data_IF_799080461513
#
_entry.id   IF_799080461513
#
_cell.length_a   1.000
_cell.length_b   1.000
_cell.length_c   1.000
_cell.angle_alpha   90.00
_cell.angle_beta   90.00
_cell.angle_gamma   90.00
#
_symmetry.space_group_name_H-M   'P 1'
#
loop_
_entity.id
_entity.type
_entity.pdbx_description
1 polymer ?
#
# COMPACT_ATOMS: atom_id res chain seq x y z
N UNK A 1 -1.61 16.94 -4.95
CA UNK A 1 -2.61 16.70 -3.18
C UNK A 1 -2.58 15.47 -3.78
N UNK A 2 -2.60 14.77 -2.96
CA UNK A 2 -1.95 13.05 -2.86
C UNK A 2 -4.20 12.86 -2.88
N UNK A 3 -4.45 11.68 -3.63
CA UNK A 3 -5.17 11.36 -3.86
C UNK A 3 -6.09 10.53 -2.67
N UNK A 4 -6.50 11.31 -2.30
CA UNK A 4 -7.26 10.07 -0.84
C UNK A 4 -8.40 9.28 -1.51
N UNK A 5 -7.91 8.45 -1.92
CA UNK A 5 -8.98 7.00 -2.04
C UNK A 5 -9.38 6.47 -1.10
N UNK A 6 -10.64 6.82 -0.32
CA UNK A 6 -11.32 5.84 0.53
C UNK A 6 -11.58 4.44 0.57
N UNK A 7 -11.07 4.23 -0.75
CA UNK A 7 -10.76 2.64 -0.50
C UNK A 7 -9.70 1.62 -0.09
N UNK A 8 -8.78 2.40 -0.16
CA UNK A 8 -7.55 2.32 0.57
C UNK A 8 -7.28 2.82 1.83
N UNK A 9 -8.00 3.50 2.15
CA UNK A 9 -7.80 3.44 4.18
C UNK A 9 -8.62 2.03 4.45
N UNK A 10 -10.02 1.79 3.68
CA UNK A 10 -10.69 0.16 4.13
C UNK A 10 -9.29 -1.07 4.50
N UNK A 11 -8.51 -0.99 3.62
CA UNK A 11 -7.19 -1.76 3.57
C UNK A 11 -6.14 -1.32 5.04
N UNK A 12 -6.38 -0.35 5.11
CA UNK A 12 -5.17 0.10 6.31
C UNK A 12 -6.14 0.15 7.50
N UNK A 13 -7.40 -0.26 7.66
CA UNK A 13 -7.51 -0.01 8.73
C UNK A 13 -8.17 -1.51 8.84
N UNK A 14 -8.57 -2.32 7.93
CA UNK A 14 -8.45 -3.48 7.59
C UNK A 14 -7.17 -4.51 7.92
N UNK A 15 -6.11 -4.25 8.55
CA UNK A 15 -4.42 -5.49 8.37
C UNK A 15 -5.12 -6.91 8.32
N UNK A 16 -4.39 -7.11 7.75
CA UNK A 16 -4.09 -8.95 7.61
C UNK A 16 -3.57 -8.84 8.88
N UNK A 17 -4.71 -9.87 10.12
CA UNK A 17 -4.24 -10.48 10.98
C UNK A 17 -4.45 -11.74 11.01
N UNK A 18 -3.83 -12.69 11.16
CA UNK A 18 -3.85 -14.21 11.13
C UNK A 18 -5.30 -14.76 10.59
N UNK A 19 -6.20 -14.19 11.96
CA UNK A 19 -7.59 -15.03 11.94
C UNK A 19 -8.80 -14.04 11.42
N UNK A 20 -8.46 -12.69 10.53
CA UNK A 20 -8.84 -12.25 9.46
C UNK A 20 -8.93 -11.88 7.61
N UNK A 21 -8.03 -13.28 7.64
CA UNK A 21 -8.08 -14.22 6.47
C UNK A 21 -9.43 -13.30 5.46
N UNK A 22 -10.67 -14.03 5.54
CA UNK A 22 -11.87 -13.85 4.70
C UNK A 22 -12.04 -12.88 4.60
N UNK A 23 -12.11 -12.00 5.64
CA UNK A 23 -12.57 -10.74 5.57
C UNK A 23 -11.85 -9.57 4.80
N UNK A 24 -10.17 -9.71 5.26
CA UNK A 24 -9.75 -9.04 4.63
C UNK A 24 -9.62 -8.98 3.24
N UNK A 25 -9.71 -10.85 2.40
CA UNK A 25 -9.14 -10.43 1.11
C UNK A 25 -10.68 -10.26 0.14
N UNK A 26 -11.77 -10.28 1.25
CA UNK A 26 -12.98 -9.83 0.43
C UNK A 26 -12.98 -7.87 0.25
N UNK A 27 -12.33 -7.08 1.56
CA UNK A 27 -11.92 -6.01 1.52
C UNK A 27 -10.75 -5.76 0.20
N UNK A 28 -10.00 -6.21 -0.16
CA UNK A 28 -9.28 -6.23 -1.17
C UNK A 28 -9.42 -6.17 -2.38
N UNK A 29 -10.77 -7.40 -2.48
CA UNK A 29 -11.19 -7.51 -3.72
C UNK A 29 -12.22 -6.68 -4.15
N UNK A 30 -12.99 -5.48 -3.23
CA UNK A 30 -13.64 -4.85 -3.51
C UNK A 30 -12.74 -3.56 -3.96
N UNK A 31 -11.52 -3.26 -3.11
CA UNK A 31 -10.74 -1.89 -3.65
C UNK A 31 -10.18 -2.32 -5.11
N UNK A 32 -10.03 -3.32 -5.49
CA UNK A 32 -9.54 -3.72 -6.70
C UNK A 32 -10.50 -4.09 -7.68
N UNK A 33 -11.54 -4.40 -7.52
CA UNK A 33 -12.70 -4.03 -8.64
C UNK A 33 -13.16 -2.61 -8.94
N UNK A 34 -13.28 -1.77 -7.70
CA UNK A 34 -13.27 -0.42 -7.68
C UNK A 34 -12.48 0.31 -8.80
N UNK A 35 -10.98 -0.02 -8.70
CA UNK A 35 -10.39 0.83 -8.89
C UNK A 35 -9.46 -0.18 -9.84
N UNK A 36 -10.57 -0.82 -10.74
CA UNK A 36 -10.00 -2.22 -12.15
C UNK A 36 -8.61 -3.01 -12.28
N UNK A 37 -8.60 -2.90 -10.49
CA UNK A 37 -7.17 -3.87 -10.81
C UNK A 37 -7.38 -4.79 -10.25
N UNK A 38 -8.69 -5.62 -10.40
CA UNK A 38 -8.75 -6.99 -9.90
C UNK A 38 -8.39 -8.24 -10.73
N UNK A 39 -7.82 -7.66 -11.71
CA UNK A 39 -6.56 -8.39 -13.10
C UNK A 39 -5.80 -9.06 -12.63
N UNK A 40 -5.09 -8.31 -11.61
CA UNK A 40 -4.05 -8.40 -11.06
C UNK A 40 -3.94 -9.56 -9.70
N UNK A 41 -4.99 -10.09 -9.07
CA UNK A 41 -5.53 -11.09 -8.28
C UNK A 41 -5.70 -12.14 -9.29
N UNK A 42 -7.31 -12.16 -10.14
CA UNK A 42 -7.13 -13.17 -11.08
C UNK A 42 -6.79 -13.89 -12.09
N UNK A 43 -5.87 -13.00 -12.53
CA UNK A 43 -4.65 -13.03 -13.73
C UNK A 43 -3.52 -14.66 -12.88
N UNK A 44 -3.72 -15.80 -13.76
CA UNK A 44 -2.51 -16.38 -13.20
C UNK A 44 -1.22 -15.78 -13.24
N UNK A 45 -0.13 -16.05 -12.68
CA UNK A 45 1.50 -15.73 -12.95
C UNK A 45 1.73 -16.27 -14.07
N UNK A 46 2.16 -15.68 -14.84
CA UNK A 46 2.37 -15.95 -16.28
C UNK A 46 3.65 -17.01 -16.15
N UNK A 47 3.89 -18.19 -16.41
CA UNK A 47 4.86 -18.92 -17.15
C UNK A 47 6.07 -18.34 -17.54
N UNK A 48 7.34 -18.42 -16.72
CA UNK A 48 8.58 -17.40 -17.57
C UNK A 48 8.48 -18.65 -19.02
N UNK A 49 8.66 -18.03 -20.34
CA UNK A 49 8.78 -18.44 -21.30
C UNK A 49 9.93 -18.96 -21.34
N UNK A 50 9.69 -19.87 -22.00
CA UNK A 50 10.93 -20.99 -22.55
C UNK A 50 12.29 -19.78 -23.51
N UNK A 51 13.60 -19.95 -23.06
CA UNK A 51 14.51 -19.69 -23.79
C UNK A 51 14.47 -19.57 -25.39
N UNK A 52 13.61 -21.00 -25.98
CA UNK A 52 13.16 -20.88 -26.82
C UNK A 52 11.88 -20.51 -27.60
N UNK A 53 11.20 -19.97 -26.48
CA UNK A 53 9.78 -19.15 -26.95
C UNK A 53 10.16 -18.29 -27.78
N UNK A 54 8.65 -18.23 -28.35
CA UNK A 54 8.65 -16.79 -29.95
C UNK A 54 8.90 -15.63 -29.09
N UNK A 55 9.47 -14.75 -29.72
CA UNK A 55 9.38 -13.61 -29.25
C UNK A 55 8.41 -12.54 -28.64
N UNK A 56 7.51 -12.91 -29.78
CA UNK A 56 5.59 -12.96 -29.40
C UNK A 56 5.38 -12.81 -27.94
N UNK A 57 5.87 -14.47 -27.35
CA UNK A 57 5.40 -14.79 -25.95
C UNK A 57 6.33 -14.25 -25.08
N UNK A 58 7.75 -13.88 -25.24
CA UNK A 58 8.67 -13.11 -24.49
C UNK A 58 7.89 -11.77 -24.40
N UNK A 59 7.37 -11.05 -25.30
CA UNK A 59 6.70 -9.42 -24.86
C UNK A 59 5.48 -9.85 -24.80
N UNK A 60 4.61 -10.53 -24.54
CA UNK A 60 3.33 -10.33 -24.15
C UNK A 60 3.53 -11.13 -22.39
N UNK A 61 4.70 -11.73 -22.33
CA UNK A 61 5.05 -12.21 -20.98
C UNK A 61 5.91 -11.11 -20.27
N UNK A 62 6.70 -10.12 -20.61
CA UNK A 62 6.93 -8.80 -20.14
C UNK A 62 6.05 -7.73 -20.15
N UNK A 63 4.94 -7.43 -21.09
CA UNK A 63 4.19 -6.29 -21.00
C UNK A 63 2.97 -6.58 -19.78
N UNK A 64 3.17 -8.09 -19.63
CA UNK A 64 2.21 -8.59 -18.57
C UNK A 64 2.59 -8.17 -17.53
N UNK A 65 4.01 -8.87 -17.33
CA UNK A 65 4.73 -8.48 -15.59
C UNK A 65 4.52 -6.51 -15.46
N UNK A 66 5.15 -5.82 -16.57
CA UNK A 66 5.15 -4.52 -16.58
C UNK A 66 3.93 -4.01 -16.31
N UNK A 67 3.07 -4.26 -16.69
CA UNK A 67 1.06 -4.04 -16.30
C UNK A 67 1.29 -3.97 -14.55
N UNK A 68 1.47 -5.37 -14.00
CA UNK A 68 1.08 -6.22 -13.06
C UNK A 68 1.85 -5.03 -11.88
N UNK A 69 3.46 -5.13 -12.68
CA UNK A 69 4.09 -4.39 -11.56
C UNK A 69 3.67 -2.61 -11.66
N UNK A 70 3.37 -2.13 -12.77
CA UNK A 70 2.80 -0.95 -12.55
C UNK A 70 1.25 -0.96 -11.59
N UNK A 71 0.52 -1.31 -11.73
CA UNK A 71 -0.66 -1.27 -10.93
C UNK A 71 -0.21 -1.29 -9.34
N UNK A 72 0.34 -2.74 -8.84
CA UNK A 72 0.90 -2.53 -7.81
C UNK A 72 1.58 -1.40 -7.54
N UNK A 73 2.43 -0.66 -8.14
CA UNK A 73 2.97 0.77 -7.70
C UNK A 73 2.11 1.66 -8.06
N UNK A 74 0.79 1.82 -8.70
CA UNK A 74 -0.22 2.70 -8.38
C UNK A 74 -0.88 2.55 -7.10
N UNK A 75 -1.31 1.72 -6.85
CA UNK A 75 -1.76 1.22 -5.76
C UNK A 75 -1.25 1.44 -4.02
N UNK A 76 0.01 0.95 -4.39
CA UNK A 76 0.74 0.91 -2.87
C UNK A 76 2.15 1.76 -3.03
N UNK A 77 2.58 2.45 -4.05
CA UNK A 77 3.83 3.06 -4.26
C UNK A 77 3.64 4.61 -3.58
N UNK A 78 2.60 4.91 -3.52
CA UNK A 78 2.20 6.53 -2.65
C UNK A 78 1.97 5.99 -1.55
N UNK A 79 1.10 5.29 -0.62
CA UNK A 79 1.10 5.32 0.49
C UNK A 79 1.89 4.87 1.52
N UNK A 80 3.10 4.34 0.82
CA UNK A 80 4.64 4.30 1.92
C UNK A 80 5.09 5.85 1.78
N UNK A 81 5.14 6.24 0.74
CA UNK A 81 5.77 7.84 1.02
C UNK A 81 4.61 8.89 1.38
N UNK A 82 3.18 8.59 1.57
CA UNK A 82 2.58 9.33 2.50
C UNK A 82 2.26 9.59 3.55
N UNK A 83 2.23 8.12 4.12
CA UNK A 83 2.20 7.86 5.64
C UNK A 83 3.86 8.49 5.88
N UNK A 84 4.82 7.89 5.57
CA UNK A 84 6.49 9.21 5.72
C UNK A 84 6.29 10.37 6.15
N UNK A 85 6.05 11.17 5.23
CA UNK A 85 5.20 12.45 4.87
C UNK A 85 4.87 12.77 5.65
N UNK A 86 3.38 12.47 5.99
CA UNK A 86 2.94 12.70 7.12
C UNK A 86 3.46 12.58 7.98
N UNK A 87 3.87 11.45 8.54
CA UNK A 87 4.62 11.44 9.64
C UNK A 87 5.47 12.17 10.28
N UNK A 88 6.27 12.39 9.36
CA UNK A 88 7.45 13.62 9.13
C UNK A 88 6.36 14.97 9.50
N UNK A 89 5.51 15.15 9.15
CA UNK A 89 5.14 16.97 8.49
C UNK A 89 4.41 16.85 10.14
N UNK A 90 4.19 16.05 10.95
CA UNK A 90 3.47 15.79 12.14
C UNK A 90 4.70 15.92 13.49
N UNK A 91 5.47 15.10 13.13
CA UNK A 91 6.08 15.55 13.74
C UNK A 91 7.13 17.19 13.87
N UNK A 92 6.98 17.49 12.38
CA UNK A 92 7.67 18.97 12.62
C UNK A 92 6.86 19.90 12.86
N UNK A 93 5.35 19.82 13.23
CA UNK A 93 4.35 20.84 12.92
C UNK A 93 3.87 20.45 14.54
N UNK A 94 4.51 19.62 15.14
CA UNK A 94 3.65 19.17 16.77
C UNK A 94 4.71 20.03 17.54
N UNK A 95 3.52 20.96 18.05
CA UNK A 95 3.43 21.98 19.58
C UNK A 95 3.19 20.93 20.48
N UNK A 96 3.45 21.33 21.91
CA UNK A 96 3.18 20.75 23.14
C UNK A 96 1.49 21.87 23.38
N UNK A 97 0.23 21.01 23.25
CA UNK A 97 -0.38 22.13 23.73
C UNK A 97 -1.09 22.47 25.61
N UNK A 98 -1.04 23.93 25.55
CA UNK A 98 -1.26 24.23 27.20
C UNK A 98 -1.65 23.32 27.87
N UNK A 99 -1.30 23.30 29.08
CA UNK A 99 -1.77 21.99 30.30
C UNK A 99 -1.91 19.99 29.42
N UNK A 100 -1.29 19.90 28.69
CA UNK A 100 -0.71 18.50 28.85
C UNK A 100 0.11 17.99 28.75
N UNK A 101 0.22 16.54 29.57
CA UNK A 101 1.36 15.95 29.74
C UNK A 101 2.64 16.22 29.02
N UNK A 102 3.83 16.22 29.62
CA UNK A 102 4.85 16.35 29.05
C UNK A 102 5.55 15.00 28.66
N UNK A 103 5.02 13.87 29.65
CA UNK A 103 5.32 12.27 29.42
C UNK A 103 4.43 11.74 27.60
N UNK A 104 3.15 12.19 27.99
CA UNK A 104 2.47 11.95 26.53
C UNK A 104 2.75 12.35 25.76
N UNK A 105 3.67 13.49 25.72
CA UNK A 105 3.69 14.09 24.56
C UNK A 105 4.82 13.22 23.49
N UNK A 106 5.74 13.28 24.90
CA UNK A 106 7.09 12.13 24.31
C UNK A 106 6.85 10.76 24.18
N UNK A 107 5.71 10.27 24.50
CA UNK A 107 5.38 9.03 24.10
C UNK A 107 5.21 8.98 22.58
N UNK A 108 3.92 10.30 22.14
CA UNK A 108 3.80 10.16 21.30
C UNK A 108 4.83 10.36 19.86
N UNK A 109 5.63 11.45 20.45
CA UNK A 109 7.23 11.74 19.23
C UNK A 109 7.56 10.70 19.51
N UNK A 110 8.25 9.66 20.30
CA UNK A 110 8.34 8.07 20.37
C UNK A 110 7.88 7.16 19.29
N UNK A 111 6.60 7.09 19.21
CA UNK A 111 5.86 6.27 18.45
C UNK A 111 5.67 7.27 17.19
N UNK A 112 5.83 7.97 16.93
CA UNK A 112 6.12 8.96 15.62
C UNK A 112 7.49 8.59 14.53
N UNK A 113 8.76 8.44 15.64
CA UNK A 113 10.02 8.08 15.20
C UNK A 113 10.06 6.54 14.85
N UNK A 114 9.36 5.99 15.46
CA UNK A 114 9.54 4.75 15.35
C UNK A 114 8.99 4.02 14.55
N UNK A 115 7.62 4.85 13.85
CA UNK A 115 6.96 4.95 12.37
C UNK A 115 7.97 4.91 11.61
N UNK A 116 8.95 5.82 11.37
CA UNK A 116 10.10 6.27 10.40
C UNK A 116 10.93 5.40 9.86
N UNK A 117 11.31 4.29 11.19
CA UNK A 117 12.48 3.52 11.03
C UNK A 117 12.40 2.09 10.45
N UNK A 118 10.94 1.47 10.23
CA UNK A 118 10.63 0.86 9.27
C UNK A 118 10.02 1.40 7.94
#
# INVERSE_FOLDING_TARGET
MASFSPLVVILNQNKLTGSNYVDWKRNLDIVLIAEKHKYVLTQPCPSFPSLDAPLEEKQRYDQLASDIMLSLKEMFGEQGRSARQETMRQIYNTKMAEGTSVREHCLRMISNLNTLEV
#
